data_IF_779644323208
#
_entry.id   IF_779644323208
#
_cell.length_a   1.000
_cell.length_b   1.000
_cell.length_c   1.000
_cell.angle_alpha   90.00
_cell.angle_beta   90.00
_cell.angle_gamma   90.00
#
_symmetry.space_group_name_H-M   'P 1'
#
loop_
_entity.id
_entity.type
_entity.pdbx_description
1 polymer ?
#
# COMPACT_ATOMS: atom_id res chain seq x y z
N UNK A 1 -9.54 31.61 -14.74
CA UNK A 1 -9.23 30.76 -13.77
C UNK A 1 -9.62 29.85 -14.22
N UNK A 2 -8.94 28.70 -14.62
CA UNK A 2 -9.18 27.25 -15.44
C UNK A 2 -9.54 26.48 -14.11
N UNK A 3 -11.29 26.52 -13.96
CA UNK A 3 -11.76 24.92 -12.77
C UNK A 3 -10.69 23.82 -12.55
N UNK A 4 -10.04 23.71 -11.59
CA UNK A 4 -9.62 22.36 -11.24
C UNK A 4 -10.24 21.44 -11.84
N UNK A 5 -10.41 20.96 -12.41
CA UNK A 5 -11.01 19.45 -13.20
C UNK A 5 -10.70 18.37 -12.19
N UNK A 6 -11.70 18.20 -11.61
CA UNK A 6 -11.60 16.81 -10.27
C UNK A 6 -11.00 15.65 -10.90
N UNK A 7 -9.95 15.06 -10.08
CA UNK A 7 -9.51 13.96 -10.57
C UNK A 7 -9.70 12.86 -9.82
N UNK A 8 -10.67 12.21 -11.24
CA UNK A 8 -11.82 10.91 -9.82
C UNK A 8 -10.96 9.54 -9.85
N UNK A 9 -9.95 9.41 -11.03
CA UNK A 9 -9.11 8.24 -11.25
C UNK A 9 -7.73 8.14 -9.71
N UNK A 10 -8.09 9.69 -9.88
CA UNK A 10 -6.35 9.78 -8.67
C UNK A 10 -6.78 9.49 -7.24
N UNK A 11 -8.16 10.07 -7.14
CA UNK A 11 -8.73 9.59 -6.07
C UNK A 11 -9.63 8.70 -5.76
N UNK A 12 -9.13 7.89 -6.71
CA UNK A 12 -9.98 6.27 -6.68
C UNK A 12 -7.93 5.48 -6.46
N UNK A 13 -7.05 5.87 -6.72
CA UNK A 13 -5.66 5.56 -6.19
C UNK A 13 -5.67 6.04 -5.04
N UNK A 14 -5.86 7.05 -4.28
CA UNK A 14 -5.53 7.11 -2.97
C UNK A 14 -6.54 6.54 -2.37
N UNK A 15 -7.94 6.24 -2.57
CA UNK A 15 -8.70 5.41 -1.38
C UNK A 15 -8.45 3.83 -1.83
N UNK A 16 -7.72 3.55 -3.22
CA UNK A 16 -7.40 1.89 -2.57
C UNK A 16 -5.58 1.67 -1.54
N UNK A 17 -4.83 3.02 -1.81
CA UNK A 17 -4.23 2.94 -1.11
C UNK A 17 -4.76 2.87 0.83
N UNK A 18 -5.70 3.99 0.81
CA UNK A 18 -6.39 3.35 2.25
C UNK A 18 -6.83 2.59 2.35
N UNK A 19 -7.49 1.79 1.65
CA UNK A 19 -8.08 0.11 1.92
C UNK A 19 -6.97 -0.63 2.27
N UNK A 20 -5.62 -0.53 1.51
CA UNK A 20 -4.80 -1.63 1.77
C UNK A 20 -4.26 -1.05 2.74
N UNK A 21 -3.76 0.04 3.29
CA UNK A 21 -3.13 0.36 4.60
C UNK A 21 -4.20 0.01 5.78
N UNK A 22 -5.48 -0.40 6.03
CA UNK A 22 -6.72 -0.59 6.53
C UNK A 22 -5.97 -2.24 7.05
N UNK A 23 -6.14 -2.65 5.68
CA UNK A 23 -6.32 -4.19 5.35
C UNK A 23 -4.86 -4.86 6.34
N UNK A 24 -3.41 -4.24 5.98
CA UNK A 24 -2.59 -4.28 6.70
C UNK A 24 -2.27 -4.43 7.99
N UNK A 25 -2.89 -3.19 8.85
CA UNK A 25 -3.07 -2.62 9.71
C UNK A 25 -3.73 -4.20 10.35
N UNK A 26 -4.54 -4.56 9.95
CA UNK A 26 -5.49 -5.03 10.41
C UNK A 26 -5.32 -6.55 10.65
N UNK A 27 -4.19 -7.06 9.69
CA UNK A 27 -4.26 -8.29 9.86
C UNK A 27 -2.32 -7.94 10.64
N UNK A 28 -1.43 -6.95 10.89
CA UNK A 28 -0.72 -6.96 11.62
C UNK A 28 -0.64 -6.99 13.09
N UNK A 29 -1.87 -6.02 13.47
CA UNK A 29 -2.16 -6.14 14.66
C UNK A 29 -3.27 -7.71 15.27
N UNK A 30 -3.59 -8.34 14.24
CA UNK A 30 -3.88 -9.87 14.39
C UNK A 30 -3.42 -10.61 13.94
N UNK A 31 -2.24 -10.74 13.74
CA UNK A 31 -1.70 -11.86 12.96
C UNK A 31 -1.13 -12.85 13.86
N UNK A 32 -1.06 -13.03 15.35
CA UNK A 32 -1.62 -14.25 15.86
C UNK A 32 -2.54 -14.81 16.06
N UNK A 33 -4.01 -14.56 15.71
CA UNK A 33 -5.49 -14.63 15.38
C UNK A 33 -5.30 -15.20 13.82
N UNK A 34 -5.05 -15.03 12.94
CA UNK A 34 -4.98 -15.67 12.03
C UNK A 34 -3.92 -16.71 11.66
N UNK A 35 -4.41 -18.02 11.29
CA UNK A 35 -3.66 -19.03 10.92
C UNK A 35 -2.63 -18.98 9.59
N UNK A 36 -3.22 -18.30 8.67
CA UNK A 36 -3.46 -18.50 7.53
C UNK A 36 -2.34 -16.37 7.05
N UNK A 37 -1.74 -15.99 8.27
CA UNK A 37 -1.41 -14.69 8.21
C UNK A 37 0.03 -14.04 7.61
N UNK A 38 0.51 -15.35 6.82
CA UNK A 38 1.68 -15.61 5.57
C UNK A 38 1.39 -15.51 4.59
N UNK A 39 0.06 -15.94 4.15
CA UNK A 39 -0.63 -15.99 3.05
C UNK A 39 -1.26 -14.95 2.58
N UNK A 40 -1.77 -14.36 3.58
CA UNK A 40 -2.48 -13.08 3.47
C UNK A 40 -1.50 -11.98 3.30
N UNK A 41 -0.31 -11.81 4.19
CA UNK A 41 0.81 -10.75 4.01
C UNK A 41 1.10 -11.32 2.66
N UNK A 42 1.30 -12.19 2.00
CA UNK A 42 1.67 -12.23 0.65
C UNK A 42 0.60 -11.71 -0.55
N UNK A 43 -0.56 -11.61 -0.34
CA UNK A 43 -1.66 -11.43 -1.13
C UNK A 43 -1.67 -9.79 -1.27
N UNK A 44 -1.43 -9.40 0.01
CA UNK A 44 -1.41 -8.47 0.46
C UNK A 44 -0.14 -7.21 -0.04
N UNK A 45 0.78 -7.64 -0.24
CA UNK A 45 2.08 -6.87 -0.93
C UNK A 45 2.00 -7.53 -2.27
N UNK A 46 1.07 -8.46 -2.38
CA UNK A 46 0.62 -8.60 -4.21
C UNK A 46 -0.18 -7.40 -4.64
N UNK A 47 -1.20 -6.90 -3.61
CA UNK A 47 -2.15 -6.05 -4.62
C UNK A 47 -1.02 -4.29 -4.22
N UNK A 48 -0.23 -4.18 -3.14
CA UNK A 48 0.47 -3.30 -2.81
C UNK A 48 1.16 -2.56 -4.02
N UNK A 49 1.95 -4.21 -4.68
CA UNK A 49 2.83 -4.05 -5.95
C UNK A 49 2.10 -3.30 -6.68
N UNK A 50 0.72 -4.15 -7.25
CA UNK A 50 -0.20 -3.64 -8.87
C UNK A 50 -0.45 -2.44 -8.24
N UNK A 51 -1.04 -1.60 -7.30
CA UNK A 51 -1.43 -0.27 -7.18
C UNK A 51 -0.24 0.84 -7.16
N UNK A 52 1.24 0.48 -7.03
CA UNK A 52 2.40 1.13 -7.06
C UNK A 52 2.31 1.12 -8.29
N UNK A 53 2.44 0.02 -9.72
CA UNK A 53 2.67 0.08 -10.78
C UNK A 53 1.39 1.03 -11.47
N UNK A 54 -0.21 0.47 -11.40
CA UNK A 54 -1.44 1.43 -11.61
C UNK A 54 -1.21 2.68 -11.18
N UNK A 55 -0.87 3.38 -10.43
CA UNK A 55 -0.40 4.78 -10.00
C UNK A 55 1.00 5.29 -10.86
N UNK A 56 1.86 4.55 -11.63
CA UNK A 56 2.96 4.99 -12.31
C UNK A 56 2.86 5.37 -13.26
N UNK A 57 1.71 3.96 -13.84
CA UNK A 57 1.37 3.95 -15.19
C UNK A 57 0.22 5.41 -14.74
N UNK A 58 -0.60 5.92 -14.24
CA UNK A 58 -1.64 6.99 -14.12
C UNK A 58 -0.67 8.21 -14.19
N UNK A 59 0.31 8.54 -13.37
CA UNK A 59 1.02 9.25 -13.40
C UNK A 59 1.76 9.65 -15.09
N UNK A 60 2.40 8.92 -15.34
CA UNK A 60 2.42 8.95 -17.39
C UNK A 60 1.55 9.25 -17.72
N UNK A 61 0.83 8.99 -17.74
CA UNK A 61 -0.26 9.32 -18.79
C UNK A 61 -1.03 10.59 -18.09
N UNK A 62 -1.45 10.85 -17.14
CA UNK A 62 -1.77 12.51 -16.55
C UNK A 62 -0.76 13.29 -17.18
N UNK A 63 0.76 13.10 -16.59
CA UNK A 63 1.64 13.76 -17.13
C UNK A 63 1.41 15.35 -16.60
N UNK A 64 1.45 16.47 -17.39
CA UNK A 64 1.53 17.82 -17.09
C UNK A 64 -0.19 18.13 -16.66
N UNK A 65 -0.97 17.48 -16.74
CA UNK A 65 -2.73 17.50 -16.47
C UNK A 65 -2.97 17.32 -15.27
N UNK A 66 -1.88 16.68 -14.22
CA UNK A 66 -1.78 16.78 -12.64
C UNK A 66 -1.56 18.16 -11.85
N UNK A 67 -2.31 18.65 -11.19
CA UNK A 67 -1.66 19.77 -10.79
C UNK A 67 -0.89 19.04 -9.23
N UNK A 68 0.32 20.09 -9.01
CA UNK A 68 0.92 19.97 -7.76
C UNK A 68 0.22 18.86 -6.61
N UNK A 69 -1.09 19.96 -5.99
CA UNK A 69 -1.94 19.26 -5.10
C UNK A 69 -2.72 17.46 -5.46
N UNK A 70 -2.00 17.29 -6.65
CA UNK A 70 -3.19 16.33 -6.95
C UNK A 70 -2.23 14.98 -6.81
N UNK A 71 -0.70 15.40 -7.79
CA UNK A 71 0.18 14.53 -7.00
C UNK A 71 0.58 14.28 -6.07
N UNK A 72 0.62 15.26 -4.59
CA UNK A 72 1.04 15.14 -2.84
C UNK A 72 -0.20 14.20 -2.52
N UNK A 73 -0.98 14.44 -2.71
CA UNK A 73 -2.06 13.30 -2.27
C UNK A 73 -1.65 11.92 -2.53
N UNK A 74 -1.11 11.85 -3.75
CA UNK A 74 -1.00 10.28 -4.04
C UNK A 74 0.05 9.82 -3.43
N UNK A 75 1.09 10.52 -3.48
CA UNK A 75 2.33 10.74 -3.00
C UNK A 75 2.23 10.23 -1.57
N UNK A 76 1.58 11.50 -0.87
CA UNK A 76 1.23 11.27 0.87
C UNK A 76 0.50 9.57 1.25
N UNK A 77 -0.36 9.34 -0.08
CA UNK A 77 -1.15 8.46 0.29
C UNK A 77 -0.61 6.54 0.30
N UNK A 78 0.44 7.07 -0.72
CA UNK A 78 1.45 6.15 -1.07
C UNK A 78 2.68 5.66 0.37
N UNK A 79 3.19 6.93 0.62
CA UNK A 79 4.15 6.90 2.03
C UNK A 79 3.82 6.18 3.62
N UNK A 80 1.92 6.62 3.15
CA UNK A 80 1.67 6.38 4.75
C UNK A 80 0.92 4.91 4.17
N UNK A 81 0.52 4.13 3.46
CA UNK A 81 1.07 2.82 3.24
C UNK A 81 2.87 1.92 3.30
N UNK A 82 3.58 2.92 2.64
CA UNK A 82 5.08 2.09 2.56
C UNK A 82 5.22 2.37 4.19
N UNK A 83 4.88 2.80 5.31
CA UNK A 83 5.37 3.16 6.35
C UNK A 83 4.64 1.92 6.87
N UNK A 84 3.76 1.06 6.73
CA UNK A 84 3.14 -0.14 7.61
C UNK A 84 4.27 -0.92 7.58
N UNK A 85 5.02 -1.25 6.27
CA UNK A 85 6.15 -2.27 5.31
C UNK A 85 6.51 -2.84 6.95
N UNK A 86 7.42 -1.90 7.56
CA UNK A 86 8.00 -2.58 8.84
C UNK A 86 7.10 -2.91 10.13
N UNK A 87 5.93 -2.85 10.27
CA UNK A 87 5.80 -3.49 11.62
C UNK A 87 5.16 -4.64 10.89
N UNK A 88 4.38 -5.08 9.63
CA UNK A 88 4.53 -6.30 8.99
C UNK A 88 5.74 -7.19 9.20
N UNK A 89 6.51 -6.58 8.51
CA UNK A 89 8.23 -7.22 8.77
C UNK A 89 8.46 -7.46 9.75
N UNK A 90 8.11 -7.11 10.94
CA UNK A 90 9.02 -7.58 12.46
C UNK A 90 7.69 -8.90 12.82
N UNK A 91 6.51 -9.12 12.05
CA UNK A 91 5.86 -10.44 12.42
C UNK A 91 6.50 -11.81 11.91
N UNK A 92 6.86 -11.10 10.45
CA UNK A 92 7.32 -12.64 9.83
C UNK A 92 8.45 -12.89 9.93
N UNK A 93 8.80 -14.11 11.03
CA UNK A 93 9.96 -15.36 11.13
C UNK A 93 10.21 -15.56 10.27
N UNK A 94 11.71 -15.29 9.79
CA UNK A 94 11.98 -16.43 9.21
C UNK A 94 11.98 -17.76 9.73
N UNK A 95 11.79 -18.70 9.49
CA UNK A 95 11.83 -20.53 9.40
C UNK A 95 12.91 -20.74 9.88
N UNK A 96 13.76 -20.31 9.25
CA UNK A 96 15.72 -20.93 9.00
C UNK A 96 16.27 -20.03 10.74
N UNK A 97 15.82 -19.37 11.34
CA UNK A 97 15.29 -19.12 13.04
C UNK A 97 16.01 -20.24 13.73
N UNK A 98 14.02 -21.13 13.39
CA UNK A 98 13.78 -21.75 14.29
C UNK A 98 14.83 -23.06 14.18
N UNK A 99 14.84 -23.69 12.61
CA UNK A 99 16.07 -24.74 12.79
C UNK A 99 17.24 -24.78 13.80
N UNK A 100 17.71 -23.64 14.44
CA UNK A 100 19.27 -23.12 15.50
C UNK A 100 19.04 -23.98 16.88
N UNK A 101 17.54 -24.40 17.32
CA UNK A 101 17.65 -24.70 18.41
C UNK A 101 17.46 -26.37 18.49
N UNK A 102 18.72 -27.19 18.40
CA UNK A 102 18.76 -28.27 18.68
C UNK A 102 20.10 -28.35 18.69
#
# INVERSE_FOLDING_TARGET
MVAEKFDEEGLLKVIHAFELSEKITKLTWNWNNYPDSIEQAHELMSEGQKLFVEISEYEQRMGSNLSMYQKNKIDDAVDDLGNLIPYMKNKIKPSEILEKTD
#
